data_IF_123801246316
#
_entry.id   IF_123801246316
#
_cell.length_a   1.000
_cell.length_b   1.000
_cell.length_c   1.000
_cell.angle_alpha   90.00
_cell.angle_beta   90.00
_cell.angle_gamma   90.00
#
_symmetry.space_group_name_H-M   'P 1'
#
loop_
_entity.id
_entity.type
_entity.pdbx_description
1 polymer ?
#
# COMPACT_ATOMS: atom_id res chain seq x y z
N UNK A 1 8.46 11.50 21.08
CA UNK A 1 7.60 9.88 20.90
C UNK A 1 6.32 10.93 19.99
N UNK A 2 6.24 10.07 18.79
CA UNK A 2 4.79 10.00 17.95
C UNK A 2 3.91 9.42 18.79
N UNK A 3 3.09 9.64 19.39
CA UNK A 3 2.35 9.20 20.10
C UNK A 3 0.92 9.00 19.64
N UNK A 4 0.17 7.80 19.42
CA UNK A 4 -1.22 7.79 18.29
C UNK A 4 -2.26 8.91 19.13
N UNK A 5 -3.10 8.72 18.47
CA UNK A 5 -4.33 9.42 18.67
C UNK A 5 -5.14 9.04 19.76
N UNK A 6 -5.71 9.61 20.96
CA UNK A 6 -6.58 9.43 22.03
C UNK A 6 -7.72 9.28 21.25
N UNK A 7 -8.41 8.97 20.36
CA UNK A 7 -9.69 9.11 19.74
C UNK A 7 -9.20 7.38 18.47
N UNK A 8 -7.91 7.23 18.74
CA UNK A 8 -7.83 5.92 17.74
C UNK A 8 -8.60 4.57 18.39
N UNK A 9 -8.98 3.36 18.21
CA UNK A 9 -9.82 2.57 18.41
C UNK A 9 -8.78 1.75 18.58
N UNK A 10 -8.81 1.06 20.19
CA UNK A 10 -7.72 -0.05 20.43
C UNK A 10 -8.66 -1.38 20.47
N UNK A 11 -7.93 -2.34 20.20
CA UNK A 11 -8.44 -3.92 20.47
C UNK A 11 -9.11 -3.80 21.74
N UNK A 12 -8.62 -3.47 22.94
CA UNK A 12 -9.68 -3.15 23.82
C UNK A 12 -11.24 -2.80 23.48
N UNK A 13 -11.56 -1.78 22.75
CA UNK A 13 -12.91 -1.54 22.30
C UNK A 13 -13.39 -2.05 21.37
N UNK A 14 -12.71 -2.86 20.50
CA UNK A 14 -13.20 -4.08 19.53
C UNK A 14 -13.49 -5.02 20.39
N UNK A 15 -13.29 -5.78 21.36
CA UNK A 15 -14.08 -6.44 22.08
C UNK A 15 -14.93 -6.03 23.15
N UNK A 16 -14.77 -5.04 23.45
CA UNK A 16 -15.85 -4.65 24.08
C UNK A 16 -17.13 -4.15 23.21
N UNK A 17 -17.14 -4.09 21.96
CA UNK A 17 -17.76 -3.43 21.14
C UNK A 17 -18.46 -5.03 20.34
N UNK A 18 -17.91 -5.99 20.36
CA UNK A 18 -18.02 -7.25 20.14
C UNK A 18 -18.91 -8.05 21.00
N UNK A 19 -18.47 -7.86 22.33
CA UNK A 19 -18.78 -8.58 23.26
C UNK A 19 -20.29 -8.35 23.69
N UNK A 20 -20.66 -7.11 23.60
CA UNK A 20 -21.88 -5.89 23.57
C UNK A 20 -22.75 -6.72 22.58
N UNK A 21 -22.60 -6.81 21.29
CA UNK A 21 -23.06 -7.40 20.03
C UNK A 21 -23.42 -8.91 20.72
N UNK A 22 -22.83 -9.91 21.08
CA UNK A 22 -22.84 -11.19 21.02
C UNK A 22 -23.61 -11.28 22.25
N UNK A 23 -23.93 -10.50 23.40
CA UNK A 23 -24.64 -10.54 24.08
C UNK A 23 -23.66 -11.05 25.55
N UNK A 24 -22.60 -11.34 25.40
CA UNK A 24 -21.67 -11.57 26.59
C UNK A 24 -20.99 -10.05 27.58
N UNK A 25 -21.56 -9.18 27.30
CA UNK A 25 -21.05 -7.87 28.29
C UNK A 25 -19.80 -7.97 27.55
N UNK A 26 -19.29 -6.42 28.61
CA UNK A 26 -17.88 -5.92 27.86
C UNK A 26 -17.06 -6.60 28.55
N UNK A 27 -17.43 -6.68 30.00
CA UNK A 27 -16.22 -7.76 30.68
C UNK A 27 -15.74 -8.82 30.10
N UNK A 28 -14.14 -9.00 29.60
CA UNK A 28 -13.59 -10.04 29.11
C UNK A 28 -13.21 -10.42 30.31
N UNK A 29 -13.28 -10.55 31.80
CA UNK A 29 -13.03 -11.00 32.80
C UNK A 29 -13.96 -11.82 33.16
N UNK A 30 -15.82 -11.56 32.70
CA UNK A 30 -16.47 -12.48 32.95
C UNK A 30 -16.93 -13.68 31.70
N UNK A 31 -15.71 -13.59 30.58
CA UNK A 31 -16.55 -14.88 29.03
C UNK A 31 -15.37 -15.72 29.44
N UNK A 32 -15.90 -16.71 29.34
CA UNK A 32 -15.46 -18.09 29.05
C UNK A 32 -14.14 -18.42 27.87
N UNK A 33 -13.70 -19.35 27.87
CA UNK A 33 -12.52 -19.53 27.05
C UNK A 33 -13.19 -19.90 25.23
N UNK A 34 -14.56 -20.30 24.79
CA UNK A 34 -15.63 -20.29 23.64
C UNK A 34 -15.68 -18.44 23.72
N UNK A 35 -16.22 -18.00 24.57
CA UNK A 35 -16.48 -16.53 23.75
C UNK A 35 -15.49 -15.76 23.98
N UNK A 36 -14.16 -15.41 24.05
CA UNK A 36 -12.93 -15.15 23.67
C UNK A 36 -12.33 -15.36 22.58
N UNK A 37 -12.31 -16.80 22.36
CA UNK A 37 -12.09 -17.26 21.21
C UNK A 37 -13.18 -16.52 19.97
N UNK A 38 -14.35 -16.81 20.35
CA UNK A 38 -15.67 -16.22 19.27
C UNK A 38 -15.35 -14.66 19.05
N UNK A 39 -15.30 -13.64 19.79
CA UNK A 39 -14.80 -12.27 19.91
C UNK A 39 -13.51 -12.06 19.03
N UNK A 40 -12.17 -13.20 19.19
CA UNK A 40 -11.13 -12.84 18.43
C UNK A 40 -11.60 -13.18 17.01
N UNK A 41 -12.17 -14.10 16.82
CA UNK A 41 -12.48 -14.55 15.33
C UNK A 41 -13.24 -13.79 14.05
N UNK A 42 -13.87 -12.65 15.28
CA UNK A 42 -15.04 -11.98 14.60
C UNK A 42 -14.17 -10.89 15.06
N UNK A 43 -13.04 -10.34 14.96
CA UNK A 43 -12.11 -9.09 14.98
C UNK A 43 -11.13 -9.56 13.86
N UNK A 44 -10.69 -10.68 13.97
CA UNK A 44 -10.21 -11.27 12.84
C UNK A 44 -10.64 -11.31 11.54
N UNK A 45 -11.47 -11.30 10.93
CA UNK A 45 -12.62 -11.60 10.24
C UNK A 45 -13.41 -10.30 10.18
N UNK A 46 -13.29 -9.04 10.77
CA UNK A 46 -13.99 -8.04 10.52
C UNK A 46 -12.73 -6.90 9.75
N UNK A 47 -11.60 -7.08 10.66
CA UNK A 47 -10.59 -6.21 10.23
C UNK A 47 -9.61 -6.81 8.54
N UNK A 48 -9.85 -8.21 8.24
CA UNK A 48 -9.60 -8.68 7.40
C UNK A 48 -10.57 -8.04 5.60
N UNK A 49 -11.72 -7.93 5.93
CA UNK A 49 -12.84 -7.62 5.45
C UNK A 49 -12.57 -5.85 4.96
N UNK A 50 -12.31 -5.35 6.20
CA UNK A 50 -11.68 -4.07 6.25
C UNK A 50 -10.94 -3.95 4.76
N UNK A 51 -9.75 -4.65 5.12
CA UNK A 51 -8.21 -4.47 4.83
C UNK A 51 -8.23 -4.97 3.18
N UNK A 52 -9.01 -5.95 2.92
CA UNK A 52 -9.55 -6.49 1.80
C UNK A 52 -11.11 -6.39 0.90
N UNK A 53 -11.30 -4.86 1.33
CA UNK A 53 -12.79 -4.71 0.78
C UNK A 53 -12.68 -4.20 -0.47
N UNK A 54 -11.77 -4.40 -1.35
CA UNK A 54 -11.21 -4.03 -3.18
C UNK A 54 -10.92 -2.55 -3.31
N UNK A 55 -9.94 -2.27 -1.78
CA UNK A 55 -9.49 -1.31 -2.39
C UNK A 55 -7.98 -0.98 -1.95
N UNK A 56 -6.69 -0.50 -2.29
CA UNK A 56 -5.69 -0.25 -2.15
C UNK A 56 -5.54 0.66 -1.07
N UNK A 57 -5.55 0.20 0.25
CA UNK A 57 -4.74 1.15 1.42
C UNK A 57 -3.97 1.93 1.39
N UNK A 58 -3.49 3.32 0.93
CA UNK A 58 -2.12 4.30 1.36
C UNK A 58 -1.39 3.76 2.22
N UNK A 59 -2.09 3.40 3.58
CA UNK A 59 -1.03 3.65 4.74
C UNK A 59 -0.75 2.20 5.00
N UNK A 60 -1.26 0.98 3.98
CA UNK A 60 -0.88 -0.08 3.98
C UNK A 60 0.50 -0.58 3.28
N UNK A 61 0.92 1.05 2.74
CA UNK A 61 2.24 1.21 1.84
C UNK A 61 3.14 1.58 2.42
N UNK A 62 4.40 1.77 4.00
CA UNK A 62 5.05 2.46 4.46
C UNK A 62 6.35 2.32 3.52
N UNK A 63 7.06 3.45 4.06
CA UNK A 63 8.26 3.66 3.08
C UNK A 63 9.49 3.15 4.14
N UNK A 64 10.15 1.92 3.90
CA UNK A 64 11.13 1.30 4.86
C UNK A 64 12.61 1.82 4.26
N UNK A 65 13.62 1.85 4.99
CA UNK A 65 15.51 1.99 4.78
C UNK A 65 15.92 0.45 5.49
N UNK A 66 16.64 0.04 4.57
CA UNK A 66 17.21 -1.48 4.09
C UNK A 66 19.01 -0.31 4.36
N UNK A 67 19.47 -0.74 5.30
CA UNK A 67 21.04 -0.40 5.24
C UNK A 67 21.73 -1.65 4.56
N UNK A 68 22.80 -1.50 3.72
CA UNK A 68 23.36 -2.60 3.15
C UNK A 68 24.95 -2.73 3.80
N UNK A 69 25.51 -3.74 4.08
CA UNK A 69 26.77 -3.98 4.25
C UNK A 69 27.73 -4.32 2.98
N UNK A 70 28.53 -3.62 3.28
CA UNK A 70 29.88 -4.58 2.25
C UNK A 70 29.95 -5.62 1.86
N UNK A 71 29.90 -5.95 0.59
CA UNK A 71 30.18 -7.49 0.46
C UNK A 71 28.63 -8.73 0.29
N UNK A 72 27.73 -7.92 1.24
CA UNK A 72 26.29 -8.60 1.41
C UNK A 72 25.69 -8.74 0.50
N UNK A 73 25.16 -9.28 0.05
CA UNK A 73 23.95 -9.39 -1.37
C UNK A 73 22.40 -9.94 -0.92
N UNK A 74 22.43 -10.47 -0.17
CA UNK A 74 21.50 -11.61 0.21
C UNK A 74 20.69 -10.67 1.73
N UNK A 75 18.93 -9.53 1.82
CA UNK A 75 18.94 -9.38 2.84
C UNK A 75 17.52 -9.83 3.14
N UNK A 76 17.42 -10.03 4.81
CA UNK A 76 15.75 -10.50 5.12
C UNK A 76 14.90 -9.05 4.98
N UNK A 77 13.77 -9.61 4.70
CA UNK A 77 12.70 -8.31 4.55
C UNK A 77 11.84 -8.73 5.65
N UNK A 78 11.00 -7.46 6.27
CA UNK A 78 10.34 -7.81 7.35
C UNK A 78 9.12 -8.69 7.29
N UNK A 79 8.78 -9.55 8.95
CA UNK A 79 7.93 -10.81 8.64
C UNK A 79 6.51 -9.77 7.81
N UNK A 80 5.96 -8.56 8.14
CA UNK A 80 4.90 -8.60 7.30
C UNK A 80 4.91 -7.84 5.76
N UNK A 81 5.73 -8.43 5.32
CA UNK A 81 6.34 -7.85 4.31
C UNK A 81 5.00 -8.47 2.23
N UNK A 82 4.29 -7.81 2.26
CA UNK A 82 3.99 -8.73 1.42
C UNK A 82 3.70 -8.33 -0.44
N UNK A 83 4.64 -7.12 -0.54
CA UNK A 83 5.27 -6.93 -2.26
C UNK A 83 5.60 -5.64 -1.87
N UNK A 84 6.94 -5.28 -2.98
CA UNK A 84 7.11 -4.14 -2.97
C UNK A 84 6.74 -3.45 -4.25
N UNK A 85 6.64 -2.22 -4.11
CA UNK A 85 5.91 -1.30 -5.04
C UNK A 85 6.87 -0.44 -5.67
N UNK A 86 7.40 -0.26 -7.08
CA UNK A 86 8.40 0.40 -7.34
C UNK A 86 9.78 0.17 -7.48
N UNK A 87 10.78 1.30 -7.84
CA UNK A 87 12.00 0.82 -7.75
C UNK A 87 12.76 1.33 -6.07
N UNK A 88 14.05 0.90 -5.79
CA UNK A 88 14.22 1.41 -5.01
C UNK A 88 14.73 2.51 -4.89
N UNK A 89 15.47 3.56 -3.82
CA UNK A 89 16.06 4.55 -3.82
C UNK A 89 17.35 4.70 -3.09
N UNK A 90 18.28 5.44 -3.40
CA UNK A 90 19.85 5.95 -2.42
C UNK A 90 19.12 7.48 -2.10
N UNK A 91 19.47 7.44 -0.54
CA UNK A 91 19.17 7.98 0.58
C UNK A 91 19.48 9.38 -0.40
N UNK A 92 19.17 10.75 0.33
CA UNK A 92 19.06 11.86 -0.50
C UNK A 92 20.58 12.25 -0.52
N UNK A 93 21.29 11.84 0.11
CA UNK A 93 23.19 12.22 0.34
C UNK A 93 23.78 11.50 -0.92
N UNK A 94 22.94 10.80 -1.75
CA UNK A 94 23.64 10.15 -2.77
C UNK A 94 23.74 10.64 -3.87
N UNK A 95 22.52 10.80 -4.49
CA UNK A 95 22.09 11.76 -5.39
C UNK A 95 22.72 10.51 -6.85
N UNK A 96 22.00 9.34 -6.58
CA UNK A 96 22.17 8.25 -7.18
C UNK A 96 21.12 7.83 -8.36
N UNK A 97 20.74 7.18 -9.37
CA UNK A 97 19.70 6.84 -9.78
C UNK A 97 19.03 5.82 -9.12
N UNK A 98 17.28 5.68 -9.42
CA UNK A 98 16.44 4.53 -8.58
C UNK A 98 16.81 3.36 -9.12
N UNK A 99 17.54 2.20 -8.18
CA UNK A 99 17.74 0.76 -8.51
C UNK A 99 16.26 0.23 -9.00
N UNK A 100 16.53 -0.57 -10.64
CA UNK A 100 14.90 -1.42 -10.60
C UNK A 100 14.54 -2.33 -10.27
N UNK A 101 13.47 -2.71 -9.85
CA UNK A 101 13.34 -4.02 -9.77
C UNK A 101 13.20 -4.79 -11.14
N UNK A 102 14.31 -6.03 -10.61
CA UNK A 102 14.38 -6.98 -11.98
C UNK A 102 13.90 -8.13 -11.75
N UNK A 103 14.24 -9.64 -12.53
CA UNK A 103 13.65 -11.14 -12.05
C UNK A 103 15.06 -11.62 -11.36
N UNK A 104 14.34 -12.18 -10.75
CA UNK A 104 15.86 -13.47 -9.93
C UNK A 104 16.35 -14.16 -10.61
N UNK A 105 15.96 -14.79 -11.67
CA UNK A 105 16.83 -15.17 -12.60
C UNK A 105 18.37 -14.33 -13.32
N UNK A 106 17.54 -13.00 -13.98
CA UNK A 106 18.64 -12.10 -14.42
C UNK A 106 19.87 -11.92 -12.87
N UNK A 107 19.67 -11.41 -12.03
CA UNK A 107 20.66 -11.45 -11.12
C UNK A 107 21.31 -13.28 -11.22
N UNK A 108 20.48 -13.93 -10.85
CA UNK A 108 21.32 -15.23 -10.91
C UNK A 108 22.32 -15.46 -11.66
N UNK A 109 22.15 -15.02 -13.16
CA UNK A 109 22.95 -15.09 -14.62
C UNK A 109 23.85 -14.30 -14.35
N UNK A 110 23.62 -13.03 -13.58
CA UNK A 110 24.67 -11.89 -13.77
C UNK A 110 25.65 -12.30 -12.64
N UNK A 111 24.99 -12.80 -11.16
CA UNK A 111 26.13 -13.60 -10.60
C UNK A 111 26.87 -14.36 -10.61
N UNK A 112 26.76 -15.80 -11.94
CA UNK A 112 26.85 -16.50 -12.31
C UNK A 112 28.46 -16.04 -13.24
N UNK A 113 28.21 -15.01 -14.32
CA UNK A 113 29.07 -14.52 -15.18
C UNK A 113 30.17 -13.50 -14.19
N UNK A 114 29.88 -13.03 -13.50
CA UNK A 114 30.32 -11.92 -12.83
C UNK A 114 30.08 -11.91 -11.24
N UNK A 115 31.99 -11.98 -10.33
CA UNK A 115 31.31 -11.80 -9.20
C UNK A 115 32.39 -10.62 -8.73
N UNK A 116 31.91 -9.29 -8.72
CA UNK A 116 32.36 -7.90 -8.50
C UNK A 116 32.04 -7.12 -7.50
N UNK A 117 31.91 -6.66 -6.73
CA UNK A 117 31.60 -5.78 -5.55
C UNK A 117 31.64 -4.23 -6.36
N UNK A 118 30.33 -3.81 -6.00
CA UNK A 118 29.83 -2.27 -6.78
C UNK A 118 28.51 -1.71 -6.38
N UNK A 119 28.14 -0.34 -6.51
CA UNK A 119 26.81 0.05 -6.22
C UNK A 119 26.25 -0.85 -6.98
N UNK A 120 24.67 -1.09 -5.94
CA UNK A 120 23.74 -2.44 -6.27
C UNK A 120 23.29 -1.40 -7.62
N UNK A 121 22.68 -2.09 -8.66
CA UNK A 121 22.54 -1.78 -9.79
C UNK A 121 20.89 -2.01 -10.03
N UNK A 122 20.48 -3.57 -9.49
CA UNK A 122 19.38 -4.27 -9.82
C UNK A 122 19.39 -4.87 -8.31
N UNK A 123 17.93 -4.68 -8.08
CA UNK A 123 17.29 -5.75 -6.94
C UNK A 123 16.38 -6.35 -7.76
N UNK A 124 16.23 -7.53 -6.81
CA UNK A 124 14.98 -8.71 -7.13
C UNK A 124 14.64 -9.13 -5.64
N UNK A 125 13.05 -9.52 -5.53
CA UNK A 125 12.72 -9.87 -4.25
C UNK A 125 12.32 -11.51 -4.84
N UNK A 126 12.63 -12.44 -3.69
CA UNK A 126 12.09 -14.04 -3.92
C UNK A 126 11.93 -14.19 -2.39
N UNK A 127 10.94 -15.22 -2.40
CA UNK A 127 10.12 -15.97 -1.18
C UNK A 127 11.75 -16.90 -0.86
N UNK A 128 11.85 -16.84 0.11
CA UNK A 128 12.51 -18.00 1.02
C UNK A 128 12.05 -19.26 1.26
N UNK A 129 12.63 -20.18 1.66
CA UNK A 129 11.93 -21.53 1.60
C UNK A 129 10.93 -21.56 3.26
N UNK A 130 10.06 -21.92 3.25
CA UNK A 130 8.87 -22.18 3.84
C UNK A 130 9.20 -22.75 5.33
N UNK A 131 8.74 -22.23 5.73
CA UNK A 131 9.54 -22.51 7.54
C UNK A 131 8.25 -22.57 8.78
N UNK A 132 7.72 -24.12 8.83
CA UNK A 132 6.30 -24.14 9.82
C UNK A 132 5.77 -23.37 10.90
N UNK A 133 6.99 -22.82 11.23
CA UNK A 133 6.88 -22.18 12.48
C UNK A 133 6.76 -20.29 12.52
N UNK A 134 7.65 -20.71 10.83
CA UNK A 134 7.28 -19.03 10.85
C UNK A 134 6.72 -18.53 10.10
N UNK A 135 6.62 -19.16 8.61
CA UNK A 135 5.88 -18.71 7.76
C UNK A 135 6.52 -18.99 6.32
N UNK A 136 5.87 -17.94 5.12
CA UNK A 136 6.72 -17.42 4.30
C UNK A 136 7.79 -16.07 4.73
N UNK A 137 8.44 -16.20 4.53
CA UNK A 137 9.06 -14.82 4.36
C UNK A 137 9.94 -14.82 2.87
N UNK A 138 10.51 -13.61 2.88
CA UNK A 138 10.52 -12.97 1.83
C UNK A 138 12.43 -12.41 2.20
N UNK A 139 13.36 -12.79 1.04
CA UNK A 139 14.87 -11.85 0.92
C UNK A 139 14.95 -10.90 -0.44
N UNK A 140 15.61 -10.33 -0.26
CA UNK A 140 16.06 -8.88 -1.17
C UNK A 140 17.60 -9.05 -1.65
N UNK A 141 17.44 -9.47 -3.00
CA UNK A 141 18.65 -10.00 -3.80
C UNK A 141 19.53 -8.45 -4.35
N UNK A 142 20.47 -8.29 -4.27
CA UNK A 142 20.92 -6.91 -4.69
C UNK A 142 22.06 -7.45 -5.74
N UNK A 143 22.18 -6.94 -6.75
CA UNK A 143 23.33 -6.98 -7.61
C UNK A 143 24.00 -5.75 -8.41
N UNK A 144 25.44 -5.31 -8.21
CA UNK A 144 26.05 -6.32 -7.74
C UNK A 144 26.32 -6.35 -6.25
N UNK A 145 27.52 -6.97 -5.44
CA UNK A 145 27.51 -6.90 -4.02
C UNK A 145 27.18 -5.64 -4.11
N UNK A 146 26.88 -5.06 -3.19
CA UNK A 146 27.55 -3.77 -2.19
C UNK A 146 29.00 -3.74 -2.12
N UNK A 147 29.54 -2.62 -2.29
CA UNK A 147 31.06 -2.06 -1.94
C UNK A 147 31.31 -1.46 -0.71
N UNK A 148 29.99 -0.72 -0.69
CA UNK A 148 30.06 -0.11 0.85
C UNK A 148 28.56 -0.14 1.81
N UNK A 149 28.47 0.60 2.93
CA UNK A 149 27.06 1.58 3.48
C UNK A 149 26.30 1.96 2.74
N UNK A 150 25.12 1.52 2.39
CA UNK A 150 24.25 2.20 1.23
C UNK A 150 23.31 2.22 1.89
N UNK A 151 22.03 3.54 1.83
CA UNK A 151 20.64 3.63 2.66
C UNK A 151 19.53 3.33 1.41
N UNK A 152 19.28 2.22 1.22
CA UNK A 152 18.12 2.12 0.05
C UNK A 152 16.89 2.26 0.94
N UNK A 153 15.61 3.50 0.27
CA UNK A 153 14.94 3.52 0.56
C UNK A 153 13.96 2.46 -0.85
N UNK A 154 12.54 1.92 -0.09
CA UNK A 154 11.94 1.05 -0.63
C UNK A 154 10.73 1.06 -0.25
N UNK A 155 9.18 1.48 -1.26
CA UNK A 155 7.90 1.25 -0.54
C UNK A 155 7.14 -0.31 -0.63
N UNK A 156 6.78 -1.03 0.49
CA UNK A 156 6.46 -2.18 0.09
C UNK A 156 4.67 -2.02 0.82
N UNK A 157 4.05 -3.21 0.24
CA UNK A 157 2.96 -3.53 0.78
C UNK A 157 3.21 -3.88 2.31
N UNK A 158 2.05 -3.83 3.12
CA UNK A 158 2.26 -4.43 4.64
C UNK A 158 1.24 -5.72 4.57
N UNK A 159 1.16 -7.01 5.06
CA UNK A 159 0.69 -7.64 5.63
C UNK A 159 0.47 -7.98 7.08
N UNK A 160 -0.86 -7.60 7.42
CA UNK A 160 -1.14 -7.12 8.90
C UNK A 160 -1.28 -8.34 9.54
N UNK A 161 -0.37 -8.37 10.54
CA UNK A 161 -0.26 -9.41 11.95
C UNK A 161 -1.96 -9.55 12.44
N UNK A 162 -2.51 -10.76 13.25
CA UNK A 162 -3.24 -10.46 14.26
C UNK A 162 -3.02 -9.31 15.57
N UNK A 163 -4.26 -8.41 15.69
CA UNK A 163 -4.35 -7.47 16.43
C UNK A 163 -4.29 -8.19 18.38
N UNK A 164 -3.51 -7.79 19.06
CA UNK A 164 -3.24 -8.40 20.58
C UNK A 164 -3.13 -7.48 21.65
N UNK A 165 -3.48 -7.39 22.75
CA UNK A 165 -2.77 -6.38 23.68
C UNK A 165 -1.58 -5.69 23.89
N UNK A 166 -0.52 -6.88 22.90
CA UNK A 166 0.51 -5.63 22.77
C UNK A 166 0.64 -5.38 21.74
N UNK A 167 -0.10 -5.26 20.43
CA UNK A 167 -0.51 -4.51 19.55
C UNK A 167 -1.85 -4.14 19.21
N UNK A 168 -1.88 -3.45 19.95
CA UNK A 168 -3.79 -3.12 19.94
C UNK A 168 -4.56 -2.37 19.11
N UNK A 169 -3.49 -1.33 18.01
CA UNK A 169 -3.88 -0.18 17.47
C UNK A 169 -3.98 -0.81 15.73
N UNK A 170 -5.04 -0.97 15.34
CA UNK A 170 -5.49 -1.28 13.85
C UNK A 170 -4.36 -0.24 12.82
N UNK A 171 -4.22 -1.04 11.63
CA UNK A 171 -3.88 0.12 11.16
C UNK A 171 -4.95 1.04 10.29
N UNK A 172 -4.69 2.31 9.71
CA UNK A 172 -5.65 3.56 9.68
C UNK A 172 -5.51 4.37 10.50
N UNK A 173 -5.39 4.39 11.87
CA UNK A 173 -5.94 4.90 12.98
C UNK A 173 -7.18 5.72 12.92
N UNK A 174 -7.46 7.07 13.80
CA UNK A 174 -8.61 7.29 14.03
C UNK A 174 -9.71 7.29 12.86
N UNK A 175 -9.19 8.28 11.37
CA UNK A 175 -9.77 8.35 10.22
C UNK A 175 -10.55 7.06 9.40
N UNK A 176 -10.02 5.83 10.13
CA UNK A 176 -11.10 4.77 9.70
C UNK A 176 -11.31 3.80 10.84
N UNK A 177 -10.89 4.78 11.92
CA UNK A 177 -11.88 4.05 13.15
C UNK A 177 -13.40 3.53 12.86
N UNK A 178 -14.23 4.53 12.38
CA UNK A 178 -15.65 3.91 12.49
C UNK A 178 -16.07 2.99 11.38
N UNK A 179 -15.03 2.82 9.96
CA UNK A 179 -14.93 1.33 9.19
C UNK A 179 -14.50 0.34 9.99
N UNK A 180 -14.33 0.17 10.31
CA UNK A 180 -13.34 -0.78 11.40
C UNK A 180 -14.25 -1.55 12.41
N UNK A 181 -14.81 -0.40 13.47
CA UNK A 181 -16.37 -0.93 13.83
C UNK A 181 -17.27 -0.86 12.98
N UNK A 182 -17.55 -1.32 11.61
CA UNK A 182 -18.67 -1.05 11.13
C UNK A 182 -18.26 -2.63 10.46
N UNK A 183 -17.04 -2.62 10.00
CA UNK A 183 -16.47 -3.96 9.48
C UNK A 183 -16.78 -5.53 10.32
N UNK A 184 -16.22 -4.91 11.76
CA UNK A 184 -15.99 -6.04 12.73
C UNK A 184 -17.56 -6.39 13.54
N UNK A 185 -18.69 -5.17 13.07
CA UNK A 185 -20.34 -5.49 13.32
C UNK A 185 -20.88 -6.59 12.44
N UNK A 186 -20.33 -5.96 10.86
CA UNK A 186 -20.50 -6.96 10.25
C UNK A 186 -20.03 -8.74 10.14
N UNK A 187 -19.04 -8.95 10.52
CA UNK A 187 -18.43 -10.03 10.86
C UNK A 187 -19.33 -10.58 11.70
N UNK A 188 -19.47 -9.77 12.73
CA UNK A 188 -20.21 -10.69 13.77
C UNK A 188 -21.77 -10.90 13.52
N UNK A 189 -21.83 -9.97 12.68
CA UNK A 189 -23.37 -10.64 12.07
C UNK A 189 -23.96 -11.79 11.22
N UNK A 190 -22.59 -11.63 10.49
CA UNK A 190 -22.53 -13.12 9.55
C UNK A 190 -22.27 -14.21 10.41
N UNK A 191 -21.50 -14.47 11.41
CA UNK A 191 -20.96 -15.15 12.24
C UNK A 191 -22.27 -15.93 12.96
N UNK A 192 -23.09 -14.93 13.39
CA UNK A 192 -24.15 -14.86 14.86
C UNK A 192 -25.35 -14.33 14.58
N UNK A 193 -26.05 -13.71 13.51
CA UNK A 193 -26.77 -12.64 13.82
C UNK A 193 -27.28 -12.76 12.17
N UNK A 194 -27.72 -13.79 11.79
CA UNK A 194 -28.25 -13.77 10.49
C UNK A 194 -29.09 -12.72 9.79
N UNK A 195 -29.91 -12.44 10.77
CA UNK A 195 -31.09 -11.69 10.12
C UNK A 195 -30.68 -10.69 10.33
N UNK A 196 -29.43 -10.08 10.44
CA UNK A 196 -29.34 -8.38 10.38
C UNK A 196 -27.97 -8.29 9.39
N UNK A 197 -27.61 -9.41 8.64
CA UNK A 197 -26.63 -9.44 7.89
C UNK A 197 -26.77 -8.32 6.93
N UNK A 198 -27.98 -7.69 6.46
CA UNK A 198 -28.17 -7.57 5.15
C UNK A 198 -28.01 -5.73 5.65
N UNK A 199 -28.48 -5.69 6.33
CA UNK A 199 -28.30 -4.02 7.13
C UNK A 199 -26.88 -3.64 7.57
N UNK A 200 -26.10 -4.97 7.88
CA UNK A 200 -24.59 -4.51 8.60
C UNK A 200 -23.78 -4.07 7.17
N UNK A 201 -24.17 -5.16 6.48
CA UNK A 201 -23.51 -5.18 5.55
C UNK A 201 -23.88 -3.91 4.55
N UNK A 202 -24.78 -3.45 4.43
CA UNK A 202 -25.11 -2.33 3.75
C UNK A 202 -24.25 -0.82 4.51
N UNK A 203 -24.63 -1.13 5.40
CA UNK A 203 -23.90 0.45 6.69
C UNK A 203 -22.46 0.18 6.48
N UNK A 204 -21.75 -1.00 6.42
CA UNK A 204 -19.82 -1.01 6.07
C UNK A 204 -19.96 -0.92 4.72
N UNK A 205 -20.43 -1.09 3.59
CA UNK A 205 -20.15 -0.71 2.03
C UNK A 205 -20.24 0.88 2.23
N UNK A 206 -20.94 1.73 2.84
CA UNK A 206 -21.10 2.50 2.81
C UNK A 206 -20.20 3.76 3.81
N UNK A 207 -19.40 3.06 4.84
CA UNK A 207 -18.44 3.39 5.86
C UNK A 207 -16.99 3.19 4.66
N UNK A 208 -16.90 1.95 4.44
CA UNK A 208 -16.04 1.68 3.19
C UNK A 208 -15.68 2.85 2.49
N UNK A 209 -16.45 2.98 1.61
CA UNK A 209 -17.01 4.02 0.54
C UNK A 209 -16.29 5.74 0.82
N UNK A 210 -16.80 6.25 2.25
CA UNK A 210 -16.32 7.28 3.01
C UNK A 210 -14.94 6.94 2.95
N UNK A 211 -15.00 5.76 3.38
CA UNK A 211 -12.92 6.05 4.05
C UNK A 211 -11.91 5.75 2.68
N UNK A 212 -12.49 4.93 1.57
CA UNK A 212 -11.78 5.47 0.51
C UNK A 212 -11.47 6.60 -0.72
N UNK A 213 -12.48 7.82 0.10
CA UNK A 213 -12.36 8.91 -0.24
C UNK A 213 -11.79 9.65 0.46
N UNK A 214 -11.26 9.50 1.70
CA UNK A 214 -10.37 9.75 2.68
C UNK A 214 -9.42 9.47 2.08
N UNK A 215 -8.55 8.57 2.13
CA UNK A 215 -7.05 7.57 1.66
C UNK A 215 -6.98 8.16 0.70
N UNK A 216 -7.77 8.25 -0.66
CA UNK A 216 -7.70 8.61 -2.39
C UNK A 216 -7.13 10.66 -1.78
N UNK A 217 -8.32 10.91 -0.96
CA UNK A 217 -7.66 12.83 -0.77
C UNK A 217 -6.30 12.86 -0.15
N UNK A 218 -6.06 12.22 1.02
CA UNK A 218 -4.93 11.65 1.48
C UNK A 218 -3.80 12.06 0.98
N UNK A 219 -3.47 11.25 -0.30
CA UNK A 219 -2.68 11.27 -1.00
C UNK A 219 -2.76 11.62 -2.75
N UNK A 220 -3.69 12.61 -2.98
CA UNK A 220 -3.90 13.26 -4.31
C UNK A 220 -3.33 14.70 -3.89
N UNK A 221 -2.40 15.09 -4.49
CA UNK A 221 -1.74 16.26 -4.87
C UNK A 221 -2.87 17.63 -4.66
N UNK A 222 -2.98 18.24 -3.60
CA UNK A 222 -3.34 19.16 -4.20
C UNK A 222 -3.45 20.50 -4.68
N UNK A 223 -2.55 20.55 -5.14
CA UNK A 223 -1.66 20.97 -6.83
C UNK A 223 -0.62 20.22 -7.65
N UNK A 224 -1.87 19.89 -8.59
CA UNK A 224 -1.12 19.30 -9.79
C UNK A 224 -0.46 20.33 -10.46
N UNK A 225 1.04 20.59 -10.01
CA UNK A 225 2.47 21.49 -10.25
C UNK A 225 1.61 22.51 -11.78
N UNK A 226 1.89 23.88 -11.11
CA UNK A 226 1.25 25.14 -11.86
C UNK A 226 1.85 23.99 -13.47
N UNK A 227 0.92 23.97 -15.10
CA UNK A 227 1.32 23.91 -16.15
C UNK A 227 1.95 24.91 -16.48
N UNK A 228 3.50 25.01 -16.69
CA UNK A 228 4.55 25.80 -17.11
C UNK A 228 3.65 26.44 -18.79
N UNK A 229 3.17 27.90 -18.32
CA UNK A 229 2.68 28.44 -19.29
C UNK A 229 3.38 28.45 -20.49
N UNK A 230 3.61 27.54 -21.24
CA UNK A 230 3.99 27.96 -22.64
C UNK A 230 3.63 29.62 -23.13
N UNK A 231 4.23 30.25 -23.05
CA UNK A 231 4.14 31.24 -23.25
C UNK A 231 4.45 31.63 -24.98
N UNK A 232 2.99 31.65 -25.44
CA UNK A 232 2.67 31.71 -27.04
C UNK A 232 3.19 32.67 -27.52
N UNK A 233 4.31 33.39 -27.40
CA UNK A 233 4.96 34.10 -27.53
C UNK A 233 6.63 34.15 -28.45
N UNK A 234 6.43 33.21 -29.29
CA UNK A 234 7.40 33.66 -30.48
C UNK A 234 6.93 33.58 -31.92
N UNK A 235 6.33 35.16 -31.95
CA UNK A 235 6.25 35.20 -33.09
C UNK A 235 6.83 34.91 -34.48
N UNK A 236 6.58 33.44 -35.47
CA UNK A 236 7.19 33.28 -36.55
C UNK A 236 8.04 34.58 -37.27
N UNK A 237 9.22 34.72 -37.57
CA UNK A 237 10.44 35.42 -38.08
C UNK A 237 9.73 35.63 -39.64
N UNK A 238 9.31 36.94 -39.75
CA UNK A 238 8.46 36.74 -41.50
C UNK A 238 9.47 36.87 -42.55
N UNK A 239 10.03 35.97 -43.10
CA UNK A 239 10.05 35.77 -44.46
C UNK A 239 10.13 33.99 -44.87
N UNK A 240 9.38 33.80 -45.74
CA UNK A 240 9.72 34.14 -47.19
C UNK A 240 7.82 33.28 -47.79
N UNK A 241 7.51 34.34 -47.83
CA UNK A 241 5.79 34.30 -48.77
C UNK A 241 6.46 33.79 -50.35
N UNK A 242 6.17 32.66 -50.88
CA UNK A 242 6.00 32.40 -52.50
C UNK A 242 5.30 30.57 -52.59
N UNK A 243 4.23 31.34 -53.17
CA UNK A 243 4.04 29.43 -53.61
C UNK A 243 2.80 28.94 -53.39
N UNK A 244 1.86 30.00 -53.07
CA UNK A 244 0.55 29.81 -52.96
C UNK A 244 -0.13 28.93 -54.91
N UNK A 245 -0.31 27.97 -55.15
CA UNK A 245 -1.00 27.43 -56.02
C UNK A 245 -2.28 27.02 -55.93
N UNK A 246 -3.40 27.55 -56.25
CA UNK A 246 -4.69 27.84 -56.26
C UNK A 246 -4.95 26.51 -56.92
N UNK A 247 -5.50 25.05 -56.61
CA UNK A 247 -6.63 24.29 -57.29
C UNK A 247 -7.58 24.68 -57.12
N UNK A 248 -8.33 24.83 -58.43
CA UNK A 248 -9.54 25.35 -58.70
C UNK A 248 -10.59 23.92 -58.42
N UNK A 249 -11.88 24.06 -57.68
CA UNK A 249 -12.66 22.43 -57.97
C UNK A 249 -13.67 23.03 -58.08
N UNK A 250 -14.42 23.14 -59.56
CA UNK A 250 -15.42 24.11 -60.22
C UNK A 250 -16.71 22.83 -59.68
N UNK A 251 -18.17 23.08 -59.06
CA UNK A 251 -18.55 22.91 -58.75
C UNK A 251 -20.27 23.11 -58.21
N UNK A 252 -21.24 22.79 -59.66
CA UNK A 252 -22.67 23.18 -59.46
C UNK A 252 -22.97 24.66 -59.53
N UNK A 253 -23.07 24.86 -60.89
CA UNK A 253 -23.93 26.12 -61.11
C UNK A 253 -25.37 26.22 -61.40
N UNK A 254 -25.59 27.55 -60.53
CA UNK A 254 -27.10 28.41 -60.95
C UNK A 254 -26.84 29.18 -60.56
N UNK A 255 -26.97 30.45 -60.98
CA UNK A 255 -27.24 31.70 -60.42
C UNK A 255 -28.49 32.32 -60.03
N UNK A 256 -28.83 33.21 -59.02
CA UNK A 256 -29.37 34.33 -58.70
C UNK A 256 -28.46 35.51 -58.02
#
# INVERSE_FOLDING_TARGET
MSGESTLSITYGDLKELVGRNLGYGEDESQWDLSQKKDVDRVIDSGIRKFLYSGHAWTFLKPVATLATVASQEDYDLPGDFGGMDGPMTYGQSEGWTAIPMGGEGEIRQRRQANVGTARPTLVAVRPKAFEAKVGHRFELLLWPKPDAVYNLTYRYHVLLNKLTEAAPYPPGGMAHAETIRAAVRFAAAEEFMEDEVPQRQRAFQEQVAMSVIHDRASITPEHLGRYGDVVVGSAPRRSEIHGCQHYNVTVGGTQW
#
